data_IF_426078654815
#
_entry.id   IF_426078654815
#
_cell.length_a   1.000
_cell.length_b   1.000
_cell.length_c   1.000
_cell.angle_alpha   90.00
_cell.angle_beta   90.00
_cell.angle_gamma   90.00
#
_symmetry.space_group_name_H-M   'P 1'
#
loop_
_entity.id
_entity.type
_entity.pdbx_description
1 polymer ?
#
# COMPACT_ATOMS: atom_id res chain seq x y z
N UNK A 1 3.20 -2.77 2.75
CA UNK A 1 3.44 -1.80 3.24
C UNK A 1 2.74 -2.57 5.01
N UNK A 2 3.26 -2.85 6.09
CA UNK A 2 2.69 -3.18 7.28
C UNK A 2 0.99 -2.75 7.86
N UNK A 3 0.57 -3.12 8.45
CA UNK A 3 -1.07 -2.95 8.95
C UNK A 3 -0.63 -2.11 9.88
N UNK A 4 0.41 -2.01 10.78
CA UNK A 4 1.04 -0.89 11.81
C UNK A 4 0.94 0.19 11.48
N UNK A 5 1.82 0.99 10.18
CA UNK A 5 1.76 2.29 9.52
C UNK A 5 0.47 2.61 8.69
N UNK A 6 -0.39 1.45 8.82
CA UNK A 6 -1.88 1.71 7.72
C UNK A 6 -2.64 2.70 9.05
N UNK A 7 -2.49 1.56 10.26
CA UNK A 7 -3.41 1.99 11.89
C UNK A 7 -3.05 3.54 12.09
N UNK A 8 -1.82 3.65 12.36
CA UNK A 8 -0.76 5.12 12.81
C UNK A 8 -1.25 6.54 11.58
N UNK A 9 -1.45 6.41 10.79
CA UNK A 9 -2.25 6.97 9.38
C UNK A 9 -3.09 7.75 9.55
N UNK A 10 -4.06 6.17 9.64
CA UNK A 10 -5.77 6.48 9.79
C UNK A 10 -6.11 7.51 11.24
N UNK A 11 -5.59 6.66 12.27
CA UNK A 11 -5.78 6.90 13.35
C UNK A 11 -6.05 8.82 13.74
N UNK A 12 -5.18 9.59 13.44
CA UNK A 12 -5.62 11.05 13.38
C UNK A 12 -6.48 11.35 12.49
N UNK A 13 -6.42 10.58 11.28
CA UNK A 13 -7.65 11.41 10.42
C UNK A 13 -9.08 10.91 10.84
N UNK A 14 -9.30 9.67 12.14
CA UNK A 14 -10.55 9.52 12.52
C UNK A 14 -11.01 10.47 13.79
N UNK A 15 -10.16 11.82 14.09
CA UNK A 15 -10.47 12.93 14.86
C UNK A 15 -10.59 12.25 16.33
N UNK A 16 -9.81 11.71 16.83
CA UNK A 16 -8.85 11.38 18.22
C UNK A 16 -8.11 12.81 18.54
N UNK A 17 -9.06 14.13 18.08
CA UNK A 17 -8.26 15.66 18.33
C UNK A 17 -8.46 15.90 20.15
N UNK A 18 -8.48 15.09 20.81
CA UNK A 18 -8.26 15.44 22.03
C UNK A 18 -7.12 16.43 22.31
N UNK A 19 -6.13 16.60 21.49
CA UNK A 19 -5.40 17.68 21.69
C UNK A 19 -5.77 19.45 21.34
N UNK A 20 -6.74 19.67 21.04
CA UNK A 20 -7.32 20.83 20.26
C UNK A 20 -8.08 21.06 21.74
N UNK A 21 -8.90 19.95 22.72
CA UNK A 21 -9.58 19.94 23.92
C UNK A 21 -8.84 20.46 24.70
N UNK A 22 -7.22 19.79 24.97
CA UNK A 22 -6.34 19.75 25.75
C UNK A 22 -5.49 21.20 25.71
N UNK A 23 -5.36 21.30 24.56
CA UNK A 23 -4.63 22.95 23.99
C UNK A 23 -5.61 23.92 24.31
N UNK A 24 -6.80 23.81 25.34
CA UNK A 24 -7.67 25.01 25.48
C UNK A 24 -7.75 25.17 27.09
N UNK A 25 -7.13 24.58 27.76
CA UNK A 25 -6.74 24.33 29.15
C UNK A 25 -5.51 24.74 29.42
N UNK A 26 -4.61 24.44 29.12
CA UNK A 26 -3.45 25.21 29.81
C UNK A 26 -2.10 25.31 28.92
N UNK A 27 -1.69 27.18 28.68
CA UNK A 27 -0.33 27.42 28.17
C UNK A 27 0.62 26.62 28.89
N UNK A 28 1.33 25.67 27.71
CA UNK A 28 2.37 25.62 27.93
C UNK A 28 3.09 23.60 27.65
N UNK A 29 2.59 23.16 26.92
CA UNK A 29 3.89 21.99 26.47
C UNK A 29 3.45 21.17 25.43
N UNK A 30 4.53 21.76 24.73
CA UNK A 30 4.67 21.07 23.34
C UNK A 30 4.57 19.66 23.30
N UNK A 31 3.82 19.50 23.22
CA UNK A 31 3.29 17.86 23.02
C UNK A 31 3.94 17.10 21.49
N UNK A 32 4.97 16.73 21.88
CA UNK A 32 5.76 16.02 20.58
C UNK A 32 5.05 15.73 19.67
N UNK A 33 5.46 16.80 18.13
CA UNK A 33 5.17 16.63 16.84
C UNK A 33 5.72 15.49 16.09
N UNK A 34 6.35 14.35 16.90
CA UNK A 34 7.09 13.44 16.12
C UNK A 34 5.60 12.47 15.83
N UNK A 35 5.02 12.05 16.52
CA UNK A 35 3.97 11.66 15.89
C UNK A 35 2.90 12.00 14.88
N UNK A 36 2.45 13.15 14.92
CA UNK A 36 1.71 13.51 13.97
C UNK A 36 2.54 13.36 12.15
N UNK A 37 3.76 13.54 12.73
CA UNK A 37 4.56 13.74 11.26
C UNK A 37 4.78 12.62 10.37
N UNK A 38 4.63 11.66 11.54
CA UNK A 38 4.77 10.31 10.73
C UNK A 38 3.31 9.89 10.36
N UNK A 39 2.27 9.91 11.10
CA UNK A 39 0.81 9.88 10.22
C UNK A 39 0.78 10.60 8.99
N UNK A 40 1.26 11.60 8.43
CA UNK A 40 1.40 12.51 7.13
C UNK A 40 2.72 11.53 6.29
N UNK A 41 3.60 11.04 6.77
CA UNK A 41 4.40 10.79 5.92
C UNK A 41 4.02 9.36 5.29
N UNK A 42 3.26 8.71 6.32
CA UNK A 42 2.53 7.06 6.22
C UNK A 42 1.10 7.25 5.14
N UNK A 43 1.28 8.50 5.05
CA UNK A 43 0.03 8.80 4.03
C UNK A 43 0.28 9.00 2.95
N UNK A 44 1.25 9.76 2.53
CA UNK A 44 1.83 9.61 1.21
C UNK A 44 2.57 8.13 1.21
N UNK A 45 3.22 7.63 1.78
CA UNK A 45 4.16 6.14 1.41
C UNK A 45 2.30 5.03 1.17
N UNK A 46 1.55 5.55 2.00
CA UNK A 46 -0.09 4.87 1.27
C UNK A 46 -0.70 5.33 -0.11
N UNK A 47 -0.45 6.57 -0.53
CA UNK A 47 -1.04 6.66 -1.87
C UNK A 47 0.13 6.43 -2.51
N UNK A 48 1.40 5.96 -2.97
CA UNK A 48 2.24 5.96 -3.27
C UNK A 48 2.47 4.15 -3.45
N UNK A 49 1.78 3.35 -2.46
CA UNK A 49 1.64 1.87 -2.38
C UNK A 49 0.28 1.76 -3.60
N UNK A 50 -0.96 2.93 -3.17
CA UNK A 50 -1.62 1.69 -4.05
C UNK A 50 -1.79 2.40 -5.39
N UNK A 51 -1.25 3.82 -5.78
CA UNK A 51 -1.16 4.19 -7.25
C UNK A 51 0.09 3.08 -7.82
N UNK A 52 1.01 2.43 -7.04
CA UNK A 52 1.87 1.76 -7.92
C UNK A 52 1.45 0.54 -7.72
N UNK A 53 0.57 0.00 -7.29
CA UNK A 53 -0.36 -1.16 -7.35
C UNK A 53 -1.35 -1.37 -8.57
N UNK A 54 -1.87 -0.39 -8.22
CA UNK A 54 -2.94 -0.23 -9.24
C UNK A 54 -2.23 0.04 -10.82
N UNK A 55 -1.27 0.58 -11.22
CA UNK A 55 -0.35 0.88 -11.97
C UNK A 55 0.26 -1.01 -12.80
N UNK A 56 0.45 -2.02 -11.44
CA UNK A 56 0.81 -2.53 -11.90
C UNK A 56 -0.38 -3.79 -12.09
N UNK A 57 -1.56 -3.72 -11.64
CA UNK A 57 -2.87 -4.02 -11.95
C UNK A 57 -3.09 -3.67 -13.74
N UNK A 58 -2.99 -2.55 -14.10
CA UNK A 58 -3.16 -1.65 -15.13
C UNK A 58 -2.72 -2.44 -16.35
N UNK A 59 -1.42 -2.68 -16.04
CA UNK A 59 -0.32 -3.10 -16.75
C UNK A 59 -1.02 -4.85 -17.34
N UNK A 60 -0.58 -5.53 -16.10
CA UNK A 60 -1.31 -7.10 -16.05
C UNK A 60 -2.58 -7.35 -16.84
N UNK A 61 -3.57 -6.33 -16.75
CA UNK A 61 -4.59 -6.51 -17.98
C UNK A 61 -4.38 -5.92 -19.62
N UNK A 62 -3.62 -5.61 -19.46
CA UNK A 62 -2.73 -5.20 -20.71
C UNK A 62 -2.57 -6.47 -20.77
N UNK A 63 -1.71 -7.53 -20.46
CA UNK A 63 -1.17 -8.56 -20.78
C UNK A 63 -2.00 -9.85 -20.76
N UNK A 64 -3.64 -9.85 -20.52
CA UNK A 64 -4.65 -10.38 -20.90
C UNK A 64 -5.45 -11.23 -19.70
N UNK A 65 -4.83 -10.66 -18.74
CA UNK A 65 -5.46 -11.28 -17.40
C UNK A 65 -6.31 -10.57 -17.17
N UNK A 66 -7.83 -11.58 -16.51
CA UNK A 66 -8.72 -11.08 -15.93
C UNK A 66 -8.71 -9.59 -14.37
N UNK A 67 -9.52 -9.39 -14.40
CA UNK A 67 -9.43 -7.96 -13.27
C UNK A 67 -8.63 -8.93 -12.19
N UNK A 68 -9.99 -9.52 -11.95
CA UNK A 68 -9.28 -10.12 -10.44
C UNK A 68 -8.24 -11.34 -10.32
N UNK A 69 -7.57 -11.81 -11.51
CA UNK A 69 -6.24 -12.37 -11.28
C UNK A 69 -4.89 -11.33 -11.54
N UNK A 70 -5.73 -10.22 -12.11
CA UNK A 70 -4.66 -9.35 -11.96
C UNK A 70 -4.36 -8.54 -10.75
N UNK A 71 -5.29 -8.72 -10.01
CA UNK A 71 -5.57 -7.97 -8.45
C UNK A 71 -5.11 -8.72 -7.89
N UNK A 72 -5.04 -9.96 -8.15
CA UNK A 72 -4.09 -10.83 -6.74
C UNK A 72 -2.90 -11.52 -7.26
N UNK A 73 -2.66 -11.49 -8.85
CA UNK A 73 -0.78 -10.83 -8.94
C UNK A 73 -0.09 -9.80 -8.59
N UNK A 74 -0.66 -8.66 -8.80
CA UNK A 74 -0.43 -7.23 -8.56
C UNK A 74 -0.54 -7.17 -7.14
N UNK A 75 -1.01 -7.71 -5.88
CA UNK A 75 -0.80 -7.29 -4.74
C UNK A 75 0.11 -8.87 -4.34
N UNK A 76 0.22 -9.36 -5.06
CA UNK A 76 1.12 -10.23 -4.96
C UNK A 76 2.83 -10.03 -4.76
N UNK A 77 2.97 -9.35 -6.15
CA UNK A 77 4.28 -9.03 -6.08
C UNK A 77 4.77 -7.76 -5.60
N UNK A 78 3.57 -6.73 -4.97
CA UNK A 78 4.03 -5.83 -4.95
C UNK A 78 3.99 -5.50 -3.05
N UNK A 79 3.55 -6.67 -2.78
CA UNK A 79 4.13 -6.98 -1.29
C UNK A 79 4.85 -8.12 -1.02
N UNK A 80 5.75 -8.61 -2.37
CA UNK A 80 6.63 -9.62 -1.97
C UNK A 80 6.03 -10.92 -1.29
N UNK A 81 4.57 -11.39 -1.70
CA UNK A 81 4.22 -12.54 -1.06
C UNK A 81 3.94 -13.54 -1.85
N UNK A 82 3.86 -13.30 -3.23
CA UNK A 82 4.03 -14.52 -4.27
C UNK A 82 2.43 -15.78 -4.07
N UNK A 83 1.76 -15.00 -3.21
CA UNK A 83 -0.02 -15.48 -3.81
C UNK A 83 -0.22 -15.45 -5.12
N UNK A 84 -0.70 -16.75 -5.53
CA UNK A 84 -1.66 -16.73 -6.90
C UNK A 84 -2.85 -17.55 -6.54
N UNK A 85 -3.83 -17.57 -7.84
CA UNK A 85 -5.15 -17.98 -7.78
C UNK A 85 -4.79 -19.63 -8.21
N UNK A 86 -4.14 -19.87 -8.82
CA UNK A 86 -3.30 -21.24 -10.03
C UNK A 86 -2.20 -22.01 -8.65
N UNK A 87 -2.58 -23.13 -8.71
CA UNK A 87 -1.34 -24.01 -8.18
C UNK A 87 -0.31 -23.56 -9.10
N UNK A 88 -0.05 -23.72 -10.60
CA UNK A 88 1.15 -22.99 -11.23
C UNK A 88 1.71 -21.85 -11.00
N UNK A 89 0.95 -20.92 -9.88
CA UNK A 89 1.43 -19.50 -10.00
C UNK A 89 1.39 -18.78 -10.85
N UNK A 90 2.48 -17.74 -11.21
CA UNK A 90 2.50 -16.88 -12.43
C UNK A 90 2.83 -17.65 -13.84
N UNK A 91 3.88 -19.17 -13.70
CA UNK A 91 3.54 -19.84 -14.96
C UNK A 91 2.27 -20.33 -15.14
N UNK A 92 1.19 -20.00 -14.66
CA UNK A 92 -0.04 -20.84 -15.43
C UNK A 92 -0.25 -19.81 -16.85
N UNK A 93 -0.50 -18.88 -16.48
CA UNK A 93 -0.72 -17.69 -17.70
C UNK A 93 0.76 -17.83 -19.02
N UNK A 94 1.62 -18.58 -18.87
CA UNK A 94 2.83 -19.14 -19.99
C UNK A 94 3.15 -17.82 -20.42
N UNK A 95 3.16 -16.64 -20.18
CA UNK A 95 3.59 -15.35 -21.21
C UNK A 95 4.45 -14.42 -20.45
N UNK A 96 5.91 -14.42 -21.47
CA UNK A 96 6.63 -13.59 -21.12
C UNK A 96 6.36 -12.14 -20.68
N UNK A 97 5.51 -11.65 -21.11
CA UNK A 97 5.22 -10.51 -20.62
C UNK A 97 4.38 -10.25 -19.45
N UNK A 98 3.98 -11.61 -18.77
CA UNK A 98 3.17 -11.26 -17.32
C UNK A 98 4.55 -11.42 -16.30
N UNK A 99 5.32 -12.18 -16.37
CA UNK A 99 6.24 -12.93 -15.80
C UNK A 99 7.72 -11.49 -16.08
N UNK A 100 7.53 -10.79 -16.89
CA UNK A 100 8.42 -9.63 -16.76
C UNK A 100 7.75 -8.36 -16.17
N UNK A 101 6.83 -8.34 -16.02
CA UNK A 101 5.52 -7.18 -15.01
C UNK A 101 5.97 -7.55 -13.87
N UNK A 102 5.64 -8.89 -13.44
CA UNK A 102 5.67 -8.97 -11.88
C UNK A 102 7.15 -9.47 -11.64
N UNK A 103 7.93 -9.84 -12.36
CA UNK A 103 9.46 -9.63 -11.78
C UNK A 103 9.62 -8.02 -11.69
N UNK A 104 9.76 -7.26 -12.73
CA UNK A 104 9.93 -5.67 -12.57
C UNK A 104 9.77 -4.84 -11.09
N UNK A 105 7.90 -4.85 -10.93
CA UNK A 105 7.15 -4.46 -10.04
C UNK A 105 7.67 -5.28 -8.50
N UNK A 106 8.32 -6.44 -8.70
CA UNK A 106 8.70 -6.94 -7.63
C UNK A 106 10.42 -6.64 -7.19
N UNK A 107 11.10 -6.37 -7.74
CA UNK A 107 12.22 -5.71 -8.00
C UNK A 107 12.03 -4.05 -7.45
N UNK A 108 11.63 -3.71 -7.99
CA UNK A 108 11.08 -1.98 -7.75
C UNK A 108 10.21 -1.99 -6.35
N UNK A 109 9.38 -2.93 -5.83
CA UNK A 109 8.73 -2.73 -4.68
C UNK A 109 9.75 -3.33 -3.27
#
# INVERSE_FOLDING_TARGET
MGILIFAISILPTLGISGQRMAKAESPGVTLNKVVPRMADSAKILYIIYVSFTLAAVVLLMLGGLNLFDAFIAALGCVASGGLSNYNGGISHFNSTYIEFIVTSFTVLA
#
